data_IF_167343070912
#
_entry.id   IF_167343070912
#
_cell.length_a   1.000
_cell.length_b   1.000
_cell.length_c   1.000
_cell.angle_alpha   90.00
_cell.angle_beta   90.00
_cell.angle_gamma   90.00
#
_symmetry.space_group_name_H-M   'P 1'
#
loop_
_entity.id
_entity.type
_entity.pdbx_description
1 polymer ?
#
# COMPACT_ATOMS: atom_id res chain seq x y z
N UNK A 1 -41.55 -8.15 -15.88
CA UNK A 1 -41.14 -8.54 -17.19
C UNK A 1 -39.94 -8.31 -17.78
N UNK A 2 -39.05 -9.34 -18.21
CA UNK A 2 -37.92 -9.09 -18.71
C UNK A 2 -37.33 -7.79 -19.32
N UNK A 3 -36.46 -6.98 -18.66
CA UNK A 3 -35.76 -5.33 -19.19
C UNK A 3 -34.40 -5.59 -19.42
N UNK A 4 -34.45 -4.98 -20.49
CA UNK A 4 -33.11 -5.29 -21.51
C UNK A 4 -31.76 -4.27 -20.98
N UNK A 5 -30.72 -5.25 -20.22
CA UNK A 5 -29.54 -4.53 -19.86
C UNK A 5 -28.32 -3.44 -20.71
N UNK A 6 -28.38 -4.62 -21.17
CA UNK A 6 -27.32 -3.93 -22.47
C UNK A 6 -27.43 -4.99 -23.21
N UNK A 7 -26.86 -4.32 -24.88
CA UNK A 7 -27.02 -5.02 -26.23
C UNK A 7 -26.60 -6.45 -25.87
N UNK A 8 -27.13 -7.35 -25.51
CA UNK A 8 -27.16 -8.73 -25.64
C UNK A 8 -27.12 -9.58 -24.25
N UNK A 9 -27.91 -8.50 -23.00
CA UNK A 9 -28.18 -9.04 -21.69
C UNK A 9 -29.60 -9.24 -21.57
N UNK A 10 -30.52 -9.59 -20.69
CA UNK A 10 -31.58 -9.48 -20.13
C UNK A 10 -31.60 -9.74 -18.62
N UNK A 11 -32.06 -8.32 -17.80
CA UNK A 11 -32.42 -8.76 -16.49
C UNK A 11 -33.55 -9.76 -16.55
N UNK A 12 -34.19 -11.13 -15.94
CA UNK A 12 -35.44 -11.59 -16.24
C UNK A 12 -35.45 -11.74 -14.69
N UNK A 13 -37.07 -11.55 -14.31
CA UNK A 13 -37.78 -12.24 -12.30
C UNK A 13 -37.89 -13.59 -12.93
N UNK A 14 -37.41 -13.94 -11.62
CA UNK A 14 -37.94 -15.28 -11.32
C UNK A 14 -39.36 -15.40 -10.87
N UNK A 15 -40.33 -15.61 -11.63
CA UNK A 15 -41.37 -15.72 -11.59
C UNK A 15 -42.08 -17.48 -11.45
N UNK A 16 -41.72 -18.25 -10.79
CA UNK A 16 -41.42 -19.65 -10.31
C UNK A 16 -40.28 -20.24 -9.92
N UNK A 17 -40.14 -19.98 -8.31
CA UNK A 17 -39.22 -21.54 -7.61
C UNK A 17 -40.15 -22.05 -6.77
N UNK A 18 -39.76 -23.12 -6.81
CA UNK A 18 -40.04 -24.68 -5.44
C UNK A 18 -39.03 -24.16 -4.35
N UNK A 19 -38.19 -23.84 -4.33
CA UNK A 19 -37.08 -23.88 -3.54
C UNK A 19 -37.67 -22.77 -2.45
N UNK A 20 -37.13 -23.54 -0.73
CA UNK A 20 -37.76 -22.51 0.12
C UNK A 20 -36.77 -21.04 0.65
N UNK A 21 -35.37 -21.04 0.02
CA UNK A 21 -34.86 -20.11 -0.12
C UNK A 21 -34.70 -18.79 -0.97
N UNK A 22 -35.39 -19.22 -2.44
CA UNK A 22 -35.06 -18.01 -3.67
C UNK A 22 -37.00 -18.02 -3.95
N UNK A 23 -37.35 -16.90 -3.07
CA UNK A 23 -38.20 -16.46 -2.89
C UNK A 23 -38.39 -15.95 -4.29
N UNK A 24 -39.83 -16.12 -4.90
CA UNK A 24 -39.99 -15.27 -6.55
C UNK A 24 -39.88 -13.54 -6.44
N UNK A 25 -39.19 -13.12 -7.28
CA UNK A 25 -38.91 -11.76 -7.33
C UNK A 25 -37.57 -10.75 -7.04
N UNK A 26 -36.75 -11.86 -6.16
CA UNK A 26 -35.62 -11.61 -5.29
C UNK A 26 -34.46 -11.86 -6.04
N UNK A 27 -33.94 -12.59 -7.15
CA UNK A 27 -33.00 -12.83 -8.06
C UNK A 27 -33.03 -12.20 -9.35
N UNK A 28 -31.55 -11.66 -9.96
CA UNK A 28 -31.19 -10.90 -10.95
C UNK A 28 -30.66 -12.19 -11.90
N UNK A 29 -31.31 -12.78 -12.77
CA UNK A 29 -30.47 -13.59 -13.39
C UNK A 29 -30.33 -12.91 -14.92
N UNK A 30 -28.62 -13.30 -15.39
CA UNK A 30 -28.56 -12.38 -16.93
C UNK A 30 -28.15 -13.52 -17.78
N UNK A 31 -29.27 -13.01 -18.92
CA UNK A 31 -29.87 -14.25 -19.87
C UNK A 31 -28.74 -14.02 -21.33
N UNK A 32 -28.05 -14.53 -22.04
CA UNK A 32 -27.93 -13.95 -23.53
C UNK A 32 -29.12 -14.21 -23.99
N UNK A 33 -29.10 -12.82 -24.90
CA UNK A 33 -30.47 -13.27 -25.97
C UNK A 33 -30.01 -14.22 -27.26
N UNK A 34 -29.20 -15.16 -27.12
CA UNK A 34 -29.30 -16.58 -27.71
C UNK A 34 -30.18 -17.27 -27.16
N UNK A 35 -29.99 -17.41 -25.99
CA UNK A 35 -30.52 -18.69 -24.78
C UNK A 35 -31.90 -18.60 -25.11
N UNK A 36 -32.27 -17.45 -24.92
CA UNK A 36 -33.66 -16.66 -24.73
C UNK A 36 -34.19 -17.10 -26.05
N UNK A 37 -33.78 -17.42 -27.54
CA UNK A 37 -34.63 -17.21 -28.78
C UNK A 37 -34.34 -18.78 -29.25
N UNK A 38 -33.54 -19.76 -28.14
CA UNK A 38 -33.66 -21.76 -28.25
C UNK A 38 -34.25 -22.18 -27.67
N UNK A 39 -35.24 -20.96 -26.52
CA UNK A 39 -35.77 -21.52 -25.28
C UNK A 39 -35.48 -22.35 -24.33
N UNK A 40 -34.39 -22.48 -24.51
CA UNK A 40 -33.83 -23.54 -23.27
C UNK A 40 -33.65 -23.57 -22.44
N UNK A 41 -34.20 -24.37 -21.26
CA UNK A 41 -34.59 -24.26 -19.81
C UNK A 41 -33.23 -24.39 -19.49
N UNK A 42 -32.51 -23.72 -18.20
CA UNK A 42 -31.65 -23.70 -17.29
C UNK A 42 -32.05 -24.40 -16.38
N UNK A 43 -31.71 -25.82 -16.24
CA UNK A 43 -31.92 -25.88 -14.45
C UNK A 43 -30.38 -25.31 -13.83
N UNK A 44 -30.28 -25.22 -12.77
CA UNK A 44 -29.08 -24.66 -12.30
C UNK A 44 -29.03 -26.20 -11.29
N UNK A 45 -28.05 -26.75 -11.45
CA UNK A 45 -28.05 -27.07 -10.05
C UNK A 45 -27.34 -26.73 -8.90
N UNK A 46 -28.01 -27.49 -7.95
CA UNK A 46 -27.62 -26.73 -6.70
C UNK A 46 -26.15 -26.30 -6.30
N UNK A 47 -25.02 -27.36 -6.88
CA UNK A 47 -23.42 -27.67 -6.66
C UNK A 47 -23.29 -26.32 -7.12
N UNK A 48 -23.51 -26.49 -8.91
CA UNK A 48 -23.25 -24.82 -8.98
C UNK A 48 -24.28 -23.40 -8.46
N UNK A 49 -25.01 -23.66 -7.79
CA UNK A 49 -25.42 -22.19 -7.48
C UNK A 49 -24.80 -22.03 -5.81
N UNK A 50 -24.56 -23.05 -4.97
CA UNK A 50 -23.44 -23.46 -4.13
C UNK A 50 -22.03 -22.64 -4.49
N UNK A 51 -21.37 -23.25 -5.57
CA UNK A 51 -19.78 -22.76 -6.18
C UNK A 51 -19.65 -20.98 -6.57
N UNK A 52 -20.77 -20.89 -7.36
CA UNK A 52 -21.62 -19.07 -7.22
C UNK A 52 -21.69 -18.53 -6.20
N UNK A 53 -22.34 -18.61 -4.83
CA UNK A 53 -22.33 -18.27 -3.82
C UNK A 53 -21.57 -18.39 -2.91
N UNK A 54 -19.98 -19.21 -3.47
CA UNK A 54 -18.93 -19.11 -2.54
C UNK A 54 -17.88 -18.29 -3.44
N UNK A 55 -17.82 -18.11 -4.94
CA UNK A 55 -17.31 -17.21 -5.34
C UNK A 55 -17.58 -15.67 -5.12
N UNK A 56 -18.98 -15.51 -4.98
CA UNK A 56 -19.67 -13.86 -4.76
C UNK A 56 -19.27 -13.81 -3.10
N UNK A 57 -18.71 -14.83 -2.45
CA UNK A 57 -18.48 -14.58 -0.96
C UNK A 57 -17.31 -14.54 -0.80
N UNK A 58 -16.04 -15.21 -1.47
CA UNK A 58 -14.76 -14.59 -1.31
C UNK A 58 -14.35 -13.38 -1.46
N UNK A 59 -14.47 -12.50 -0.14
CA UNK A 59 -13.71 -11.68 -0.48
C UNK A 59 -12.26 -11.16 -1.41
N UNK A 60 -12.43 -10.42 -2.26
CA UNK A 60 -11.25 -10.05 -3.11
C UNK A 60 -10.37 -9.09 -2.18
N UNK A 61 -9.67 -10.57 -2.19
CA UNK A 61 -8.29 -9.87 -1.02
C UNK A 61 -7.85 -8.88 -1.99
N UNK A 62 -7.49 -7.44 -1.42
CA UNK A 62 -7.15 -6.38 -2.25
C UNK A 62 -5.45 -6.72 -2.21
N UNK A 63 -5.19 -6.75 -3.84
CA UNK A 63 -4.00 -6.93 -4.02
C UNK A 63 -2.31 -5.91 -3.64
N UNK A 64 -1.65 -6.93 -3.40
CA UNK A 64 -0.30 -5.78 -1.94
C UNK A 64 0.07 -4.53 -3.51
N UNK A 65 0.46 -3.63 -2.76
CA UNK A 65 0.78 -2.53 -3.66
C UNK A 65 2.58 -2.38 -3.43
N UNK A 66 3.45 -2.14 -4.69
CA UNK A 66 4.83 -1.49 -4.65
C UNK A 66 4.65 -0.01 -3.63
N UNK A 67 5.20 0.47 -2.87
CA UNK A 67 5.00 1.88 -2.40
C UNK A 67 6.52 2.42 -2.62
N UNK A 68 7.13 3.32 -2.97
CA UNK A 68 7.86 4.62 -2.96
C UNK A 68 8.54 4.77 -1.53
N UNK A 69 9.75 4.39 -1.18
CA UNK A 69 10.59 5.24 -0.33
C UNK A 69 11.29 5.47 -0.24
N UNK A 70 11.47 6.77 0.43
CA UNK A 70 12.65 7.61 0.26
C UNK A 70 13.00 8.70 1.73
N UNK A 71 14.18 8.05 2.03
CA UNK A 71 14.90 8.43 3.26
C UNK A 71 15.90 9.90 3.63
N UNK A 72 15.51 10.57 4.38
CA UNK A 72 16.17 11.90 4.33
C UNK A 72 16.61 12.29 5.74
N UNK A 73 17.79 12.82 5.31
CA UNK A 73 18.34 13.44 7.01
C UNK A 73 18.68 14.71 6.92
N UNK A 74 17.79 15.25 7.93
CA UNK A 74 17.61 16.71 8.94
C UNK A 74 18.93 16.87 8.48
N UNK A 75 19.46 17.93 8.65
CA UNK A 75 20.74 19.11 8.22
C UNK A 75 20.83 19.96 9.42
N UNK A 76 19.93 20.13 10.01
CA UNK A 76 19.68 20.82 11.57
C UNK A 76 20.61 20.30 12.56
N UNK A 77 21.35 21.18 13.24
CA UNK A 77 22.11 20.37 14.40
C UNK A 77 20.82 20.49 15.42
N UNK A 78 19.78 21.39 15.67
CA UNK A 78 19.07 21.94 16.53
C UNK A 78 18.35 21.07 16.67
N UNK A 79 17.32 20.40 15.36
CA UNK A 79 16.48 18.87 15.53
C UNK A 79 16.33 18.22 16.36
N UNK A 80 17.62 17.56 17.05
CA UNK A 80 17.63 16.87 18.30
C UNK A 80 17.34 17.74 19.74
N UNK A 81 17.00 18.70 19.93
CA UNK A 81 16.65 19.45 20.54
C UNK A 81 15.58 19.83 20.75
N UNK A 82 14.49 20.89 19.72
CA UNK A 82 13.35 21.52 19.42
C UNK A 82 12.37 20.30 18.52
N UNK A 83 13.18 19.51 17.86
CA UNK A 83 12.29 18.82 16.47
C UNK A 83 12.69 19.29 15.43
N UNK A 84 12.08 18.99 14.22
CA UNK A 84 11.42 19.48 13.21
C UNK A 84 11.04 21.11 13.24
N UNK A 85 11.85 22.22 12.34
CA UNK A 85 11.24 23.38 11.98
C UNK A 85 10.99 23.48 10.62
N UNK A 86 9.71 24.17 10.29
CA UNK A 86 9.39 24.44 8.78
C UNK A 86 10.73 25.22 7.27
N UNK A 87 11.80 25.53 8.44
CA UNK A 87 12.85 25.85 7.77
C UNK A 87 13.57 25.34 7.82
N UNK A 88 14.14 24.00 8.42
CA UNK A 88 14.84 23.40 7.61
C UNK A 88 15.05 22.56 6.57
N UNK A 89 16.11 22.33 6.44
CA UNK A 89 16.82 21.49 4.92
C UNK A 89 17.36 20.25 5.25
N UNK A 90 16.55 19.25 4.17
CA UNK A 90 16.87 17.84 4.17
C UNK A 90 17.69 17.50 3.05
N UNK A 91 18.81 16.58 2.94
CA UNK A 91 19.19 15.57 2.04
C UNK A 91 18.69 14.34 2.13
N UNK A 92 18.54 13.57 0.86
CA UNK A 92 18.10 12.72 0.42
C UNK A 92 19.11 11.63 0.54
N UNK A 93 19.38 10.63 1.53
CA UNK A 93 20.32 9.66 1.37
C UNK A 93 19.73 8.43 0.91
N UNK A 94 19.05 8.02 0.71
CA UNK A 94 18.47 6.57 0.63
C UNK A 94 17.12 6.39 -0.64
N UNK A 95 16.91 5.81 -1.18
CA UNK A 95 15.45 5.37 -1.92
C UNK A 95 15.40 3.85 -2.33
N UNK A 96 14.24 3.55 -2.28
CA UNK A 96 13.88 2.01 -2.90
C UNK A 96 12.20 1.58 -3.17
N UNK A 97 12.07 1.03 -3.82
CA UNK A 97 10.42 0.38 -3.82
C UNK A 97 10.41 -0.96 -2.98
N UNK A 98 9.56 -0.71 -1.99
CA UNK A 98 8.78 -1.68 -1.22
C UNK A 98 8.23 -2.47 -1.70
N UNK A 99 7.91 -4.29 -1.99
CA UNK A 99 7.38 -4.77 -2.67
C UNK A 99 6.50 -5.14 -2.30
N UNK A 100 4.88 -5.41 -2.28
CA UNK A 100 3.94 -6.48 -1.75
C UNK A 100 3.22 -5.70 -0.50
N UNK A 101 3.13 -4.34 -0.64
CA UNK A 101 3.17 -3.53 0.83
C UNK A 101 1.42 -4.18 0.96
N UNK A 102 1.16 -4.62 2.07
CA UNK A 102 -0.58 -4.76 1.84
C UNK A 102 -1.31 -3.69 1.81
N UNK A 103 -2.21 -3.10 1.36
CA UNK A 103 -3.19 -2.43 1.45
C UNK A 103 -3.96 -1.89 2.99
N UNK A 104 -4.22 -2.39 3.84
CA UNK A 104 -4.67 -2.68 4.80
C UNK A 104 -3.67 -1.51 5.80
N UNK A 105 -2.32 -1.64 5.19
CA UNK A 105 -0.86 -1.10 6.36
C UNK A 105 -1.20 0.38 5.80
N UNK A 106 -1.02 1.15 6.92
CA UNK A 106 -1.07 2.64 7.16
C UNK A 106 0.56 3.17 6.58
N UNK A 107 0.60 4.51 5.89
CA UNK A 107 1.52 5.53 5.88
C UNK A 107 2.56 5.28 7.56
N UNK A 108 1.66 5.43 8.75
CA UNK A 108 2.51 5.35 9.94
C UNK A 108 3.13 4.10 10.51
N UNK A 109 2.31 2.85 9.74
CA UNK A 109 2.98 1.45 10.01
C UNK A 109 4.42 1.55 9.17
N UNK A 110 3.96 1.72 7.77
CA UNK A 110 5.75 1.81 7.22
C UNK A 110 6.34 2.39 7.62
N UNK A 111 6.01 3.92 8.25
CA UNK A 111 7.20 5.01 8.67
C UNK A 111 8.09 4.06 10.00
N UNK A 112 7.03 3.26 11.00
CA UNK A 112 7.61 2.74 12.06
C UNK A 112 9.06 1.48 11.61
N UNK A 113 8.35 0.82 10.25
CA UNK A 113 8.92 -0.28 10.06
C UNK A 113 10.42 0.34 9.68
N UNK A 114 10.11 1.73 8.80
CA UNK A 114 11.62 2.34 8.28
C UNK A 114 12.12 2.83 9.41
N UNK A 115 11.91 3.30 10.73
CA UNK A 115 12.29 3.72 11.29
C UNK A 115 13.12 2.31 12.22
N UNK A 116 12.57 1.25 12.48
CA UNK A 116 13.37 0.23 12.94
C UNK A 116 14.52 -0.50 11.89
N UNK A 117 14.23 -0.49 10.60
CA UNK A 117 14.63 -1.09 9.59
C UNK A 117 16.26 -0.16 9.56
N UNK A 118 16.14 1.15 9.79
CA UNK A 118 17.62 2.23 9.10
C UNK A 118 17.87 2.44 10.74
N UNK A 119 17.61 1.62 11.69
CA UNK A 119 18.28 1.79 13.18
C UNK A 119 18.88 0.50 13.69
N UNK A 120 18.29 -0.63 13.23
CA UNK A 120 18.67 -1.90 13.74
C UNK A 120 18.28 -3.19 12.81
N UNK A 121 18.36 -2.32 11.73
CA UNK A 121 17.87 -3.73 10.38
C UNK A 121 18.78 -4.36 10.09
N UNK A 122 20.27 -3.89 9.95
CA UNK A 122 21.48 -4.59 9.72
C UNK A 122 22.42 -5.32 10.75
N UNK A 123 21.79 -5.45 12.16
CA UNK A 123 22.47 -6.13 13.53
C UNK A 123 21.69 -7.27 13.45
N UNK A 124 22.37 -8.87 13.40
CA UNK A 124 21.80 -9.84 13.44
C UNK A 124 21.30 -10.13 14.47
N UNK A 125 21.74 -9.36 15.46
CA UNK A 125 20.97 -9.47 17.33
C UNK A 125 19.72 -9.37 17.06
N UNK A 126 19.21 -8.61 16.28
CA UNK A 126 17.86 -7.87 16.08
C UNK A 126 17.01 -8.94 14.72
N UNK A 127 17.37 -9.82 14.40
CA UNK A 127 16.83 -10.77 13.30
C UNK A 127 17.52 -11.06 12.12
N UNK A 128 17.34 -11.52 10.97
CA UNK A 128 18.04 -11.54 9.60
C UNK A 128 18.00 -9.83 8.91
N UNK A 129 19.42 -9.77 9.13
CA UNK A 129 19.83 -8.87 8.59
C UNK A 129 19.50 -8.19 6.97
N UNK A 130 18.53 -7.39 6.98
CA UNK A 130 17.73 -6.09 5.87
C UNK A 130 18.89 -5.74 4.92
N UNK A 131 18.73 -6.43 3.68
CA UNK A 131 19.70 -5.55 2.68
C UNK A 131 19.57 -4.15 2.07
N UNK A 132 18.58 -3.72 2.53
CA UNK A 132 17.99 -1.96 2.44
C UNK A 132 19.08 -1.93 3.70
N UNK A 133 19.37 -2.15 5.04
CA UNK A 133 19.91 -1.94 6.15
C UNK A 133 20.82 -1.73 6.23
N UNK A 134 21.35 -3.16 5.47
CA UNK A 134 23.08 -2.85 5.23
C UNK A 134 23.43 -1.75 4.05
N UNK A 135 23.09 -1.65 3.07
CA UNK A 135 23.28 -0.94 2.05
C UNK A 135 22.94 0.50 2.34
N UNK A 136 22.60 0.83 3.16
CA UNK A 136 22.40 2.55 4.09
C UNK A 136 23.20 2.36 4.74
N UNK A 137 23.65 1.55 5.14
CA UNK A 137 25.03 1.31 6.70
C UNK A 137 26.28 1.69 5.71
N UNK A 138 26.45 0.84 4.91
CA UNK A 138 27.70 0.59 3.82
C UNK A 138 27.66 1.90 2.69
N UNK A 139 26.68 2.90 3.00
CA UNK A 139 26.66 4.03 2.54
C UNK A 139 27.26 5.02 3.37
N UNK A 140 27.69 4.94 4.71
CA UNK A 140 28.03 6.20 5.81
C UNK A 140 27.26 6.49 6.38
N UNK A 141 25.56 6.22 5.84
CA UNK A 141 24.56 6.71 6.70
C UNK A 141 24.18 6.38 8.04
N UNK A 142 24.24 7.67 8.77
CA UNK A 142 24.15 7.46 10.25
C UNK A 142 22.70 6.96 10.73
N UNK A 143 22.07 6.43 11.76
CA UNK A 143 20.80 5.74 12.40
C UNK A 143 19.88 7.55 11.95
N UNK A 144 18.18 6.83 11.79
CA UNK A 144 17.72 7.81 11.85
C UNK A 144 17.34 8.32 13.40
N UNK A 145 17.12 9.32 13.65
CA UNK A 145 16.81 10.18 14.67
C UNK A 145 15.32 11.08 14.50
N UNK A 146 14.86 11.58 15.41
CA UNK A 146 14.34 13.00 15.94
C UNK A 146 14.96 14.00 14.94
N UNK A 147 13.49 14.14 13.79
CA UNK A 147 13.85 15.35 13.00
C UNK A 147 13.93 14.86 11.47
N UNK A 148 14.44 13.90 11.31
CA UNK A 148 14.92 13.09 10.09
C UNK A 148 13.49 12.87 9.56
N UNK A 149 13.43 12.68 7.73
CA UNK A 149 12.14 12.70 7.50
C UNK A 149 12.12 11.44 6.67
N UNK A 150 10.92 10.97 6.28
CA UNK A 150 10.50 10.23 5.23
C UNK A 150 9.41 10.16 4.09
N UNK A 151 9.74 9.94 3.18
CA UNK A 151 8.80 10.31 2.32
C UNK A 151 8.29 8.85 1.62
N UNK A 152 6.78 8.41 1.46
CA UNK A 152 6.12 7.30 1.08
C UNK A 152 5.11 7.95 0.19
N UNK A 153 5.52 7.42 -1.24
CA UNK A 153 4.60 8.13 -2.33
C UNK A 153 4.65 9.34 -2.72
N UNK A 154 5.20 10.16 -1.85
CA UNK A 154 5.51 11.39 -2.17
C UNK A 154 5.29 12.07 -1.12
N UNK A 155 4.46 11.77 0.28
CA UNK A 155 3.98 12.10 1.47
C UNK A 155 4.93 12.56 2.31
N UNK A 156 5.21 13.27 2.83
CA UNK A 156 6.51 13.31 3.80
C UNK A 156 6.13 13.10 4.79
N UNK A 157 6.79 12.45 5.60
CA UNK A 157 6.73 12.61 7.48
C UNK A 157 7.59 12.82 8.45
N UNK A 158 8.25 13.66 8.70
CA UNK A 158 8.76 13.55 9.92
C UNK A 158 8.90 12.62 11.38
N UNK A 159 10.28 12.15 11.63
CA UNK A 159 9.84 11.44 12.86
C UNK A 159 10.11 12.64 14.15
N UNK A 160 9.04 12.45 14.81
CA UNK A 160 8.77 13.15 16.21
C UNK A 160 9.28 12.50 17.58
N UNK A 161 9.21 13.21 18.42
CA UNK A 161 9.52 12.56 19.96
C UNK A 161 8.63 11.36 19.81
N UNK A 162 7.22 11.31 19.69
CA UNK A 162 6.52 10.03 19.61
C UNK A 162 5.72 10.06 17.99
N UNK A 163 5.92 9.08 17.28
CA UNK A 163 5.67 8.70 15.98
C UNK A 163 6.16 9.85 15.12
N UNK A 164 4.89 9.75 14.00
CA UNK A 164 5.29 10.40 12.65
C UNK A 164 4.51 11.25 12.38
N UNK A 165 5.24 12.71 12.41
CA UNK A 165 3.92 13.66 11.84
C UNK A 165 4.67 14.07 10.01
N UNK A 166 2.93 14.20 10.05
CA UNK A 166 2.64 14.71 8.16
C UNK A 166 2.88 16.01 7.91
N UNK A 167 3.75 16.28 6.94
CA UNK A 167 4.58 17.72 6.94
C UNK A 167 4.04 17.79 5.13
N UNK A 168 4.09 19.21 4.79
CA UNK A 168 4.47 19.40 3.70
C UNK A 168 5.68 18.93 2.87
N UNK A 169 5.49 19.01 1.51
CA UNK A 169 6.98 18.85 1.12
C UNK A 169 8.18 20.02 1.63
N UNK A 170 9.20 19.23 2.08
CA UNK A 170 10.19 20.43 2.83
C UNK A 170 11.30 20.87 1.68
N UNK A 171 12.18 21.51 2.74
CA UNK A 171 13.37 22.23 1.71
C UNK A 171 14.39 21.12 1.38
N UNK A 172 15.11 20.97 0.18
CA UNK A 172 15.85 19.79 -0.09
C UNK A 172 17.22 20.02 -0.20
N UNK A 173 18.32 20.08 -0.04
CA UNK A 173 19.65 20.14 0.04
C UNK A 173 20.71 19.20 -0.73
N UNK A 174 21.43 19.23 -1.82
CA UNK A 174 22.43 18.34 -2.62
C UNK A 174 24.01 18.12 -1.15
N UNK A 175 23.77 19.02 -0.45
CA UNK A 175 24.97 18.94 0.85
C UNK A 175 24.65 18.06 1.88
N UNK A 176 25.09 17.61 1.93
CA UNK A 176 25.18 15.86 3.20
C UNK A 176 25.59 16.78 4.73
N UNK A 177 25.76 16.65 5.76
CA UNK A 177 26.36 16.34 7.05
C UNK A 177 27.13 15.41 7.13
N UNK A 178 27.78 15.59 8.27
CA UNK A 178 28.32 14.12 9.20
C UNK A 178 27.58 12.94 9.09
N UNK A 179 27.67 11.82 8.37
CA UNK A 179 26.79 10.65 8.77
C UNK A 179 25.92 10.86 7.61
N UNK A 180 26.06 11.92 6.79
CA UNK A 180 24.63 11.94 5.51
C UNK A 180 25.46 11.66 3.97
N UNK A 181 25.52 10.42 3.54
CA UNK A 181 25.67 10.51 1.75
C UNK A 181 24.52 11.19 1.15
N UNK A 182 24.77 12.27 0.37
CA UNK A 182 23.86 13.03 -0.46
C UNK A 182 23.93 11.36 -1.34
N UNK A 183 22.37 10.90 -2.15
CA UNK A 183 21.74 10.45 -3.16
C UNK A 183 22.25 10.78 -4.25
N UNK A 184 23.51 10.82 -5.02
CA UNK A 184 23.83 11.30 -6.16
C UNK A 184 25.32 11.30 -6.47
N UNK A 185 25.93 11.53 -4.94
CA UNK A 185 27.26 12.03 -5.04
C UNK A 185 28.41 10.49 -5.01
N UNK A 186 28.99 11.02 -5.80
CA UNK A 186 29.72 9.34 -6.61
C UNK A 186 30.99 9.54 -5.81
N UNK A 187 31.62 10.83 -5.22
CA UNK A 187 32.54 11.35 -4.62
C UNK A 187 32.94 11.33 -3.19
N UNK A 188 31.71 11.04 -1.97
CA UNK A 188 32.02 11.15 -0.73
C UNK A 188 32.86 9.90 -0.46
N UNK A 189 34.27 9.99 -0.49
CA UNK A 189 35.25 8.87 0.07
C UNK A 189 35.79 10.20 1.21
#
# INVERSE_FOLDING_TARGET
MPQRLNPGSWACAVVFSDHPSYAVGGHHLSISAAEIARGTTVSLDRAELEQDRVDLLTPVTPSARTVRVRVFHNTSHAVMADGYVVTDTFVEVYTYDEPAVDPDISDIQIAERMFYLFNVGDDPSHGEPDVHAIEYRSQGNRSLSKGDAIAIDGRFWVCDSAGWTLISTPRFTASGQHGSTPLGDPHGQ
#
